data_IF_345326832880
#
_entry.id   IF_345326832880
#
_cell.length_a   1.000
_cell.length_b   1.000
_cell.length_c   1.000
_cell.angle_alpha   90.00
_cell.angle_beta   90.00
_cell.angle_gamma   90.00
#
_symmetry.space_group_name_H-M   'P 1'
#
loop_
_entity.id
_entity.type
_entity.pdbx_description
1 polymer ?
#
# COMPACT_ATOMS: atom_id res chain seq x y z
N UNK A 1 -0.03 40.52 39.62
CA UNK A 1 -1.15 39.39 38.79
C UNK A 1 -0.61 39.14 37.67
N UNK A 2 0.08 39.51 36.98
CA UNK A 2 0.29 39.17 35.08
C UNK A 2 1.13 38.05 35.26
N UNK A 3 2.20 37.46 35.56
CA UNK A 3 2.89 36.18 35.66
C UNK A 3 2.08 34.93 35.38
N UNK A 4 0.85 35.03 36.19
CA UNK A 4 -0.30 33.96 36.36
C UNK A 4 -0.71 33.73 35.29
N UNK A 5 -1.19 35.22 34.43
CA UNK A 5 -1.89 35.01 33.32
C UNK A 5 -1.02 34.35 32.14
N UNK A 6 0.26 35.27 32.45
CA UNK A 6 1.16 34.94 31.06
C UNK A 6 1.18 32.90 30.93
N UNK A 7 1.61 32.63 32.24
CA UNK A 7 1.45 30.45 32.77
C UNK A 7 0.33 30.24 32.54
N UNK A 8 -0.89 30.79 32.25
CA UNK A 8 -2.05 30.35 32.17
C UNK A 8 -2.08 30.11 30.51
N UNK A 9 -1.67 30.93 30.05
CA UNK A 9 -1.24 31.23 28.33
C UNK A 9 -0.61 30.12 28.09
N UNK A 10 0.77 30.16 28.24
CA UNK A 10 1.69 28.98 28.21
C UNK A 10 1.51 27.55 28.36
N UNK A 11 0.40 27.32 29.20
CA UNK A 11 -0.01 25.91 29.45
C UNK A 11 -1.11 25.82 28.22
N UNK A 12 -2.00 26.73 27.97
CA UNK A 12 -3.38 26.60 27.33
C UNK A 12 -2.32 26.30 25.72
N UNK A 13 -1.25 27.02 25.47
CA UNK A 13 -0.70 26.95 24.48
C UNK A 13 0.11 25.38 24.13
N UNK A 14 0.54 25.06 25.09
CA UNK A 14 0.90 23.59 25.38
C UNK A 14 0.22 22.56 25.46
N UNK A 15 -0.83 22.46 26.14
CA UNK A 15 -2.03 21.68 25.85
C UNK A 15 -2.86 21.17 24.32
N UNK A 16 -2.67 22.88 23.51
CA UNK A 16 -3.26 22.83 22.17
C UNK A 16 -2.40 22.10 21.43
N UNK A 17 -1.21 22.72 21.35
CA UNK A 17 0.02 21.89 20.58
C UNK A 17 -0.05 20.04 20.53
N UNK A 18 -0.16 20.02 22.05
CA UNK A 18 -0.14 18.20 22.39
C UNK A 18 -1.35 17.84 21.99
N UNK A 19 -2.59 18.27 21.90
CA UNK A 19 -3.89 17.94 21.03
C UNK A 19 -3.55 17.86 19.74
N UNK A 20 -2.99 18.32 19.12
CA UNK A 20 -2.32 18.53 17.26
C UNK A 20 -1.59 17.40 17.10
N UNK A 21 -0.84 17.02 18.02
CA UNK A 21 0.62 16.09 17.56
C UNK A 21 -0.45 14.87 18.17
N UNK A 22 -0.77 14.35 18.97
CA UNK A 22 -1.52 13.01 18.87
C UNK A 22 -2.33 13.05 18.21
N UNK A 23 -3.45 13.95 17.88
CA UNK A 23 -4.25 14.51 16.51
C UNK A 23 -3.81 13.40 15.31
N UNK A 24 -2.63 14.06 14.64
CA UNK A 24 -1.78 13.87 14.04
C UNK A 24 -1.05 12.51 13.86
N UNK A 25 -0.90 12.09 14.84
CA UNK A 25 0.03 10.89 15.03
C UNK A 25 -1.14 9.77 14.85
N UNK A 26 -2.36 9.71 15.42
CA UNK A 26 -3.58 8.90 15.22
C UNK A 26 -3.72 8.89 13.70
N UNK A 27 -3.84 9.85 12.74
CA UNK A 27 -4.46 10.33 11.69
C UNK A 27 -3.32 9.10 11.10
N UNK A 28 -1.42 9.46 11.02
CA UNK A 28 -0.71 9.14 10.36
C UNK A 28 -0.87 7.50 10.91
N UNK A 29 -1.27 6.92 11.83
CA UNK A 29 -1.28 5.60 12.30
C UNK A 29 -2.71 4.77 11.45
N UNK A 30 -3.93 5.92 11.25
CA UNK A 30 -4.93 5.18 10.96
C UNK A 30 -4.41 4.99 9.45
N UNK A 31 -3.90 5.80 8.65
CA UNK A 31 -3.44 5.62 7.71
C UNK A 31 -2.64 4.70 6.98
N UNK A 32 -1.64 4.20 8.11
CA UNK A 32 -0.70 3.16 7.77
C UNK A 32 -1.52 2.18 8.14
N UNK A 33 -2.27 1.85 8.94
CA UNK A 33 -3.36 0.48 8.82
C UNK A 33 -4.11 0.42 7.93
N UNK A 34 -4.88 1.46 7.35
CA UNK A 34 -5.63 1.38 6.21
C UNK A 34 -4.61 0.94 4.83
N UNK A 35 -3.71 1.11 4.93
CA UNK A 35 -2.77 0.94 3.43
C UNK A 35 -2.18 -0.40 3.78
N UNK A 36 -2.03 -0.55 5.07
CA UNK A 36 -1.79 -2.07 5.40
C UNK A 36 -2.71 -3.32 4.90
N UNK A 37 -4.07 -2.57 5.68
CA UNK A 37 -5.35 -3.45 5.07
C UNK A 37 -5.46 -3.47 3.63
N UNK A 38 -5.49 -2.75 2.62
CA UNK A 38 -5.41 -2.53 1.23
C UNK A 38 -4.91 -3.70 0.78
N UNK A 39 -3.62 -3.22 1.37
CA UNK A 39 -2.25 -4.34 0.65
C UNK A 39 -2.65 -5.96 1.14
N UNK A 40 -2.74 -6.32 1.81
CA UNK A 40 -3.39 -8.01 2.66
C UNK A 40 -4.87 -8.00 1.52
N UNK A 41 -5.59 -7.00 1.37
CA UNK A 41 -6.74 -7.29 0.63
C UNK A 41 -6.60 -7.24 -1.19
N UNK A 42 -5.58 -7.01 -1.48
CA UNK A 42 -4.87 -7.00 -2.43
C UNK A 42 -4.38 -8.57 -2.98
N UNK A 43 -3.54 -8.90 -1.26
CA UNK A 43 -2.69 -10.09 -1.87
C UNK A 43 -3.89 -11.31 -1.39
N UNK A 44 -4.62 -11.02 -0.76
CA UNK A 44 -5.75 -11.96 -0.55
C UNK A 44 -6.79 -12.50 -2.11
N UNK A 45 -7.20 -11.36 -2.22
CA UNK A 45 -7.86 -10.81 -3.82
C UNK A 45 -7.16 -12.01 -4.93
N UNK A 46 -5.72 -11.33 -5.36
CA UNK A 46 -5.16 -12.14 -6.13
C UNK A 46 -4.87 -13.20 -6.26
N UNK A 47 -5.09 -14.09 -5.09
CA UNK A 47 -4.89 -15.37 -4.89
C UNK A 47 -6.02 -16.22 -5.76
N UNK A 48 -7.50 -15.06 -5.80
CA UNK A 48 -8.67 -15.34 -6.69
C UNK A 48 -8.48 -15.68 -8.48
N UNK A 49 -7.88 -15.00 -8.43
CA UNK A 49 -7.31 -14.81 -9.84
C UNK A 49 -6.50 -15.94 -10.60
N UNK A 50 -6.67 -16.26 -11.96
CA UNK A 50 -6.06 -16.62 -12.72
C UNK A 50 -5.23 -15.78 -13.87
N UNK A 51 -4.10 -16.34 -14.65
CA UNK A 51 -3.24 -15.35 -15.15
C UNK A 51 -4.32 -14.38 -16.32
N UNK A 52 -4.96 -15.52 -17.10
CA UNK A 52 -5.78 -14.76 -18.00
C UNK A 52 -7.12 -13.79 -17.04
N UNK A 53 -6.96 -13.89 -15.83
CA UNK A 53 -8.18 -12.51 -15.05
C UNK A 53 -6.59 -11.37 -14.04
N UNK A 54 -5.82 -11.77 -14.48
CA UNK A 54 -4.83 -10.94 -13.25
C UNK A 54 -5.00 -9.50 -14.05
N UNK A 55 -5.28 -8.47 -14.95
CA UNK A 55 -5.54 -7.83 -15.63
C UNK A 55 -6.53 -6.67 -14.93
N UNK A 56 -7.50 -7.93 -14.55
CA UNK A 56 -8.40 -6.89 -13.83
C UNK A 56 -8.22 -6.55 -12.29
N UNK A 57 -7.46 -7.61 -11.87
CA UNK A 57 -6.58 -7.04 -10.33
C UNK A 57 -5.94 -6.26 -10.42
N UNK A 58 -5.13 -5.65 -11.68
CA UNK A 58 -4.43 -4.64 -11.39
C UNK A 58 -5.40 -3.40 -11.85
N UNK A 59 -6.23 -3.25 -12.25
CA UNK A 59 -6.89 -2.13 -12.45
C UNK A 59 -7.60 -1.87 -11.49
N UNK A 60 -8.03 -2.71 -10.22
CA UNK A 60 -8.81 -2.32 -9.47
C UNK A 60 -8.06 -2.18 -7.93
N UNK A 61 -6.73 -2.34 -8.28
CA UNK A 61 -5.46 -1.81 -7.13
C UNK A 61 -4.80 -0.66 -7.56
N UNK A 62 -4.47 -0.65 -8.85
CA UNK A 62 -3.97 0.52 -9.28
C UNK A 62 -3.93 1.94 -8.71
N UNK A 63 -3.03 2.63 -7.64
CA UNK A 63 -3.56 3.99 -7.42
C UNK A 63 -4.42 3.66 -5.81
N UNK A 64 -4.17 2.56 -5.47
CA UNK A 64 -5.07 2.48 -3.71
C UNK A 64 -3.71 1.66 -3.07
N UNK A 65 -2.97 0.89 -4.25
CA UNK A 65 -1.79 0.20 -3.06
C UNK A 65 -0.43 0.68 -4.04
N UNK A 66 0.49 1.09 -3.80
CA UNK A 66 1.67 1.43 -4.38
C UNK A 66 2.06 0.23 -5.42
N UNK A 67 2.59 0.26 -6.66
CA UNK A 67 2.92 -0.31 -7.79
C UNK A 67 4.14 -1.28 -7.09
N UNK A 68 5.40 -0.82 -7.18
CA UNK A 68 6.31 -1.61 -5.93
C UNK A 68 5.35 -2.68 -5.09
N UNK A 69 4.42 -2.32 -4.46
CA UNK A 69 3.94 -3.22 -3.51
C UNK A 69 3.19 -4.38 -4.34
N UNK A 70 2.15 -3.82 -5.26
CA UNK A 70 1.62 -4.18 -6.25
C UNK A 70 2.71 -5.66 -6.83
N UNK A 71 3.89 -5.60 -7.64
CA UNK A 71 4.92 -6.30 -8.18
C UNK A 71 5.10 -7.07 -6.90
N UNK A 72 5.38 -7.16 -5.72
CA UNK A 72 5.70 -7.58 -4.97
C UNK A 72 4.53 -9.00 -4.76
N UNK A 73 3.32 -8.54 -4.49
CA UNK A 73 2.46 -9.73 -4.27
C UNK A 73 2.00 -10.09 -5.57
N UNK A 74 2.15 -9.41 -6.76
CA UNK A 74 2.03 -10.56 -8.42
C UNK A 74 3.55 -11.50 -8.33
N UNK A 75 4.87 -10.92 -7.92
CA UNK A 75 5.82 -12.15 -7.94
C UNK A 75 5.48 -13.31 -6.83
N UNK A 76 5.16 -13.21 -6.01
CA UNK A 76 4.71 -14.08 -4.95
C UNK A 76 3.82 -14.93 -5.07
N UNK A 77 2.35 -14.76 -6.27
CA UNK A 77 1.65 -15.07 -6.49
C UNK A 77 2.14 -16.11 -7.86
N UNK A 78 2.81 -15.44 -9.01
CA UNK A 78 3.71 -16.32 -10.44
C UNK A 78 3.98 -16.96 -9.63
N UNK A 79 4.67 -18.12 -8.72
CA UNK A 79 5.27 -19.11 -8.14
C UNK A 79 4.37 -20.28 -8.14
N UNK A 80 3.27 -19.93 -8.29
CA UNK A 80 1.91 -20.90 -8.04
C UNK A 80 1.70 -21.59 -9.07
N UNK A 81 1.95 -20.69 -10.38
CA UNK A 81 1.53 -21.39 -12.15
C UNK A 81 2.61 -21.83 -12.80
N UNK A 82 2.76 -22.98 -12.81
CA UNK A 82 3.41 -23.86 -13.70
C UNK A 82 3.82 -23.52 -15.57
N UNK A 83 2.81 -22.41 -15.82
CA UNK A 83 2.69 -21.42 -16.69
C UNK A 83 3.39 -20.44 -16.98
N UNK A 84 3.73 -19.88 -15.65
CA UNK A 84 4.48 -19.00 -15.60
C UNK A 84 5.67 -19.08 -15.14
N UNK A 85 6.51 -20.63 -15.12
CA UNK A 85 7.41 -21.05 -14.79
C UNK A 85 8.65 -20.01 -15.42
N UNK A 86 8.61 -20.01 -16.69
CA UNK A 86 9.65 -18.69 -17.22
C UNK A 86 9.62 -17.42 -17.04
N UNK A 87 8.86 -16.94 -15.99
CA UNK A 87 8.83 -15.85 -15.92
C UNK A 87 9.63 -15.34 -14.76
N UNK A 88 11.23 -14.88 -15.47
CA UNK A 88 12.04 -14.56 -14.62
C UNK A 88 12.16 -13.25 -13.67
N UNK A 89 11.78 -13.10 -12.49
CA UNK A 89 11.63 -11.93 -12.03
C UNK A 89 13.00 -10.86 -12.57
N UNK A 90 14.29 -11.56 -12.43
CA UNK A 90 15.83 -10.70 -13.06
C UNK A 90 15.50 -10.12 -14.01
N UNK A 91 14.74 -11.03 -15.57
CA UNK A 91 14.47 -10.85 -16.79
C UNK A 91 13.56 -9.79 -16.58
N UNK A 92 12.63 -9.35 -15.90
CA UNK A 92 11.38 -8.17 -16.12
C UNK A 92 11.66 -7.08 -14.88
N UNK A 93 12.89 -7.28 -14.74
CA UNK A 93 13.00 -5.60 -13.73
C UNK A 93 12.91 -4.11 -13.99
N UNK A 94 13.06 -4.29 -15.18
CA UNK A 94 12.71 -2.80 -16.21
C UNK A 94 11.56 -2.35 -16.61
N UNK A 95 10.69 -3.60 -16.82
CA UNK A 95 9.56 -3.26 -17.13
C UNK A 95 7.96 -3.22 -16.08
N UNK A 96 7.55 -2.61 -16.67
CA UNK A 96 5.83 -1.49 -15.55
C UNK A 96 5.30 -2.96 -15.26
N UNK A 97 4.82 -3.04 -14.48
CA UNK A 97 3.79 -4.10 -13.55
C UNK A 97 2.83 -4.37 -15.06
N UNK A 98 2.18 -3.38 -15.57
CA UNK A 98 1.16 -3.41 -16.70
C UNK A 98 1.36 -4.22 -17.75
N UNK A 99 2.83 -4.32 -18.08
CA UNK A 99 3.12 -5.50 -19.06
C UNK A 99 3.97 -6.94 -18.37
N UNK A 100 4.16 -6.90 -17.48
CA UNK A 100 4.19 -8.71 -16.89
C UNK A 100 2.70 -8.75 -16.88
N UNK A 101 1.42 -8.27 -16.52
CA UNK A 101 0.23 -8.57 -16.27
C UNK A 101 -0.24 -8.93 -17.70
N UNK A 102 -0.02 -8.58 -18.70
CA UNK A 102 -0.75 -8.37 -19.78
C UNK A 102 0.13 -9.91 -20.47
N UNK A 103 1.39 -10.11 -19.88
CA UNK A 103 2.23 -11.32 -20.91
C UNK A 103 2.19 -12.53 -20.05
N UNK A 104 1.82 -11.97 -18.25
CA UNK A 104 1.03 -13.58 -17.82
C UNK A 104 -0.46 -13.62 -18.33
N UNK A 105 -1.40 -12.85 -19.26
CA UNK A 105 -2.60 -13.43 -19.28
C UNK A 105 -2.52 -14.05 -20.57
N UNK A 106 -1.36 -13.92 -21.29
CA UNK A 106 -1.20 -14.66 -22.76
C UNK A 106 -0.65 -16.01 -22.35
N UNK A 107 -0.14 -16.41 -21.24
CA UNK A 107 0.55 -17.91 -20.67
C UNK A 107 -0.41 -19.13 -20.01
#
# INVERSE_FOLDING_TARGET
VPFREGERRRQKTTLTEQKYSRQREREAERRELEYQTCFAQAQIDLAFHTPATVGSWLSRWSGVVEEHDLETIFWGWCGRFPSLSSFDRFFWQEEPLWRLIFEAGEA
#
